data_IF_767775435595
#
_entry.id   IF_767775435595
#
_cell.length_a   1.000
_cell.length_b   1.000
_cell.length_c   1.000
_cell.angle_alpha   90.00
_cell.angle_beta   90.00
_cell.angle_gamma   90.00
#
_symmetry.space_group_name_H-M   'P 1'
#
loop_
_entity.id
_entity.type
_entity.pdbx_description
1 polymer ?
#
# COMPACT_ATOMS: atom_id res chain seq x y z
N UNK A 1 8.17 -20.55 8.88
CA UNK A 1 9.22 -19.41 9.55
C UNK A 1 8.67 -18.27 10.56
N UNK A 2 8.76 -18.23 11.60
CA UNK A 2 8.54 -16.87 12.93
C UNK A 2 9.87 -15.92 12.43
N UNK A 3 8.51 -14.29 12.44
CA UNK A 3 9.05 -13.39 12.64
C UNK A 3 8.93 -12.60 13.53
N UNK A 4 10.24 -12.48 14.46
CA UNK A 4 10.28 -10.86 15.86
C UNK A 4 10.55 -9.83 15.19
N UNK A 5 9.78 -8.94 15.45
CA UNK A 5 9.72 -7.70 15.05
C UNK A 5 10.00 -7.11 17.10
N UNK A 6 11.02 -5.89 16.73
CA UNK A 6 11.29 -5.25 17.91
C UNK A 6 10.31 -3.95 17.72
N UNK A 7 9.47 -3.89 18.63
CA UNK A 7 8.50 -2.76 19.07
C UNK A 7 9.58 -1.50 20.00
N UNK A 8 8.89 0.03 19.90
CA UNK A 8 8.71 0.90 20.71
C UNK A 8 7.34 0.65 21.72
N UNK A 9 7.68 1.56 22.68
CA UNK A 9 6.04 1.95 23.47
C UNK A 9 4.91 2.53 22.72
N UNK A 10 5.32 3.26 21.54
CA UNK A 10 3.99 3.87 20.58
C UNK A 10 3.17 2.31 20.08
N UNK A 11 4.14 2.09 19.39
CA UNK A 11 3.92 1.07 18.58
C UNK A 11 3.61 -0.72 19.31
N UNK A 12 3.62 -1.13 20.38
CA UNK A 12 3.57 -1.79 21.02
C UNK A 12 1.93 -1.71 22.03
N UNK A 13 1.67 -0.20 21.75
CA UNK A 13 0.21 0.07 22.74
C UNK A 13 -0.43 0.28 21.23
N UNK A 14 -0.57 0.91 20.40
CA UNK A 14 -1.33 0.35 19.05
C UNK A 14 -1.58 -0.76 18.72
N UNK A 15 -0.55 -1.83 18.17
CA UNK A 15 -1.05 -2.84 18.66
C UNK A 15 -1.47 -3.86 19.81
N UNK A 16 -1.75 -3.26 20.78
CA UNK A 16 -2.35 -3.90 21.74
C UNK A 16 -3.75 -3.31 21.64
N UNK A 17 -4.11 -1.82 21.64
CA UNK A 17 -5.40 -1.49 21.11
C UNK A 17 -6.22 -1.89 19.86
N UNK A 18 -5.24 -1.90 18.72
CA UNK A 18 -5.64 -2.81 17.39
C UNK A 18 -6.59 -4.13 17.82
N UNK A 19 -5.28 -5.07 18.06
CA UNK A 19 -5.49 -6.08 19.03
C UNK A 19 -7.07 -6.77 19.41
N UNK A 20 -6.78 -5.82 20.81
CA UNK A 20 -8.05 -6.00 21.29
C UNK A 20 -9.30 -5.82 20.65
N UNK A 21 -9.82 -4.61 20.14
CA UNK A 21 -10.64 -4.08 18.82
C UNK A 21 -11.29 -4.65 18.08
N UNK A 22 -9.55 -5.84 16.87
CA UNK A 22 -10.09 -6.94 16.23
C UNK A 22 -10.73 -8.35 16.72
N UNK A 23 -9.94 -8.28 17.77
CA UNK A 23 -9.92 -9.95 18.73
C UNK A 23 -9.23 -10.83 18.12
N UNK A 24 -7.99 -10.37 17.41
CA UNK A 24 -6.55 -10.91 16.71
C UNK A 24 -5.67 -10.78 18.02
N UNK A 25 -4.06 -11.05 17.22
CA UNK A 25 -3.17 -11.61 17.89
C UNK A 25 -2.27 -9.85 17.48
N UNK A 26 -1.59 -9.63 17.82
CA UNK A 26 -0.78 -8.54 17.70
C UNK A 26 -0.03 -8.71 16.38
N UNK A 27 0.83 -9.77 16.31
CA UNK A 27 0.72 -10.41 15.01
C UNK A 27 0.17 -10.92 13.86
N UNK A 28 -0.85 -11.22 13.93
CA UNK A 28 -2.07 -10.93 12.75
C UNK A 28 -2.52 -9.17 12.33
N UNK A 29 -2.65 -8.44 12.96
CA UNK A 29 -2.61 -7.03 13.14
C UNK A 29 -1.03 -6.85 12.18
N UNK A 30 -0.08 -7.00 12.88
CA UNK A 30 1.30 -6.54 11.75
C UNK A 30 1.12 -7.79 9.99
N UNK A 31 0.52 -8.55 10.26
CA UNK A 31 0.54 -9.06 8.90
C UNK A 31 -0.47 -8.65 8.04
N UNK A 32 -1.34 -8.33 8.41
CA UNK A 32 -2.54 -7.89 7.68
C UNK A 32 -2.15 -6.29 7.50
N UNK A 33 -1.36 -5.44 8.25
CA UNK A 33 -1.14 -3.85 7.74
C UNK A 33 0.04 -4.36 6.70
N UNK A 34 1.24 -5.32 6.81
CA UNK A 34 1.55 -5.41 5.67
C UNK A 34 1.40 -5.88 4.26
N UNK A 35 0.15 -7.22 4.15
CA UNK A 35 -0.52 -7.26 3.51
C UNK A 35 -1.51 -6.12 2.54
N UNK A 36 -2.06 -5.54 3.25
CA UNK A 36 -2.84 -4.44 2.65
C UNK A 36 -1.90 -3.32 2.53
N UNK A 37 -0.73 -2.22 2.70
CA UNK A 37 0.27 -1.68 2.44
C UNK A 37 0.58 -2.04 1.24
N UNK A 38 1.27 -3.76 0.78
CA UNK A 38 1.71 -4.22 -0.28
C UNK A 38 0.47 -3.81 -1.52
N UNK A 39 -0.59 -4.28 -1.00
CA UNK A 39 -2.05 -4.46 -2.45
C UNK A 39 -1.95 -2.89 -2.95
N UNK A 40 -2.04 -1.75 -1.93
CA UNK A 40 -2.23 -0.78 -1.85
C UNK A 40 -0.75 -0.07 -2.82
N UNK A 41 0.16 -0.15 -2.54
CA UNK A 41 1.19 -0.21 -3.44
C UNK A 41 1.28 -0.55 -4.69
N UNK A 42 1.01 -2.03 -4.56
CA UNK A 42 0.61 -2.64 -6.13
C UNK A 42 -0.13 -2.02 -6.99
N UNK A 43 -1.17 -1.57 -6.38
CA UNK A 43 -2.72 -0.79 -7.20
C UNK A 43 -1.64 0.41 -8.37
N UNK A 44 -1.14 1.27 -7.21
CA UNK A 44 -0.60 2.85 -7.71
C UNK A 44 0.16 2.41 -8.71
N UNK A 45 1.28 1.69 -8.42
CA UNK A 45 2.59 1.04 -9.59
C UNK A 45 1.84 0.82 -10.56
N UNK A 46 1.25 -0.47 -10.44
CA UNK A 46 -0.01 -0.83 -11.76
C UNK A 46 -0.64 0.36 -12.41
N UNK A 47 -0.75 1.40 -11.93
CA UNK A 47 -1.76 2.53 -12.21
C UNK A 47 -0.71 3.47 -13.16
N UNK A 48 0.14 3.53 -12.18
CA UNK A 48 1.26 4.78 -12.77
C UNK A 48 2.48 3.86 -13.86
N UNK A 49 2.03 2.33 -14.00
CA UNK A 49 3.31 2.00 -14.91
C UNK A 49 2.15 2.29 -16.36
N UNK A 50 0.68 1.70 -16.30
CA UNK A 50 -0.29 1.94 -17.05
C UNK A 50 -0.30 3.30 -17.77
N UNK A 51 -0.25 4.08 -16.88
CA UNK A 51 -0.55 5.87 -17.30
C UNK A 51 0.80 6.15 -18.35
N UNK A 52 1.63 5.36 -17.89
CA UNK A 52 3.17 5.76 -18.84
C UNK A 52 3.26 5.28 -19.89
N UNK A 53 2.81 3.70 -20.17
CA UNK A 53 2.73 3.27 -21.55
C UNK A 53 1.58 4.11 -22.39
N UNK A 54 0.48 4.21 -21.86
CA UNK A 54 -0.45 5.59 -22.60
C UNK A 54 0.23 6.55 -22.73
N UNK A 55 0.56 7.50 -22.03
CA UNK A 55 1.57 8.78 -22.44
C UNK A 55 2.52 8.54 -23.32
N UNK A 56 3.36 7.04 -23.48
CA UNK A 56 4.58 7.13 -24.13
C UNK A 56 4.04 6.69 -25.51
N UNK A 57 2.87 6.03 -25.74
CA UNK A 57 2.12 6.12 -26.98
C UNK A 57 1.14 7.01 -27.62
N UNK A 58 0.50 7.54 -26.82
CA UNK A 58 -0.41 8.23 -27.08
C UNK A 58 -0.40 9.68 -26.54
N UNK A 59 0.85 10.17 -26.46
CA UNK A 59 1.33 11.70 -25.65
C UNK A 59 1.07 12.66 -26.88
N UNK A 60 1.71 12.50 -28.29
CA UNK A 60 1.64 13.20 -29.47
C UNK A 60 0.01 13.46 -29.78
N UNK A 61 -0.84 12.49 -29.38
CA UNK A 61 -2.40 12.45 -29.92
C UNK A 61 -2.77 13.50 -28.45
N UNK A 62 -3.15 13.33 -27.23
CA UNK A 62 -3.27 13.99 -25.99
C UNK A 62 -2.69 15.78 -26.30
N UNK A 63 -1.21 15.75 -26.71
CA UNK A 63 -0.92 17.05 -26.25
C UNK A 63 -1.60 17.88 -27.67
N UNK A 64 -2.33 16.78 -28.60
CA UNK A 64 -2.84 17.85 -30.08
C UNK A 64 -4.51 17.75 -29.32
N UNK A 65 -4.43 17.01 -28.59
CA UNK A 65 -6.25 17.16 -28.50
C UNK A 65 -6.40 18.32 -27.43
N UNK A 66 -5.44 18.66 -26.08
CA UNK A 66 -5.35 19.59 -24.89
C UNK A 66 -5.36 21.21 -25.97
N UNK A 67 -4.79 21.41 -26.84
CA UNK A 67 -4.78 22.40 -27.63
C UNK A 67 -5.77 23.47 -28.24
N UNK A 68 -6.86 22.73 -28.42
CA UNK A 68 -7.80 22.77 -28.95
C UNK A 68 -8.64 23.32 -28.06
#
# INVERSE_FOLDING_TARGET
MAMTVRTDEELDRALTELAQQEGVSKQEVIRRAVLERRDRSAHRERVSESAKRVMEEWGPVLDRLGKA
#
